data_IF_427157095943
#
_entry.id   IF_427157095943
#
_cell.length_a   1.000
_cell.length_b   1.000
_cell.length_c   1.000
_cell.angle_alpha   90.00
_cell.angle_beta   90.00
_cell.angle_gamma   90.00
#
_symmetry.space_group_name_H-M   'P 1'
#
loop_
_entity.id
_entity.type
_entity.pdbx_description
1 polymer ?
#
# COMPACT_ATOMS: atom_id res chain seq x y z
N UNK A 1 -26.27 -14.74 28.79
CA UNK A 1 -26.23 -13.54 27.66
C UNK A 1 -25.52 -13.91 26.65
N UNK A 2 -25.76 -13.27 25.67
CA UNK A 2 -25.23 -13.23 24.28
C UNK A 2 -24.23 -12.26 24.12
N UNK A 3 -22.70 -12.41 23.90
CA UNK A 3 -21.74 -12.33 23.43
C UNK A 3 -22.13 -11.54 22.13
N UNK A 4 -21.95 -10.36 21.83
CA UNK A 4 -22.07 -9.78 20.28
C UNK A 4 -20.39 -9.81 20.02
N UNK A 5 -19.49 -10.73 19.83
CA UNK A 5 -18.29 -10.22 19.03
C UNK A 5 -18.84 -9.72 17.46
N UNK A 6 -17.62 -8.42 17.76
CA UNK A 6 -17.94 -7.26 17.08
C UNK A 6 -17.98 -7.44 14.99
N UNK A 7 -18.70 -6.71 15.06
CA UNK A 7 -19.35 -7.52 13.56
C UNK A 7 -18.68 -6.30 12.37
N UNK A 8 -17.76 -6.11 12.44
CA UNK A 8 -17.07 -5.32 11.35
C UNK A 8 -17.01 -6.54 10.24
N UNK A 9 -16.82 -6.32 9.04
CA UNK A 9 -16.16 -7.33 7.45
C UNK A 9 -14.75 -8.49 8.11
N UNK A 10 -14.57 -9.41 7.54
CA UNK A 10 -14.01 -10.21 7.29
C UNK A 10 -12.24 -8.52 6.56
N UNK A 11 -11.20 -9.28 7.56
CA UNK A 11 -9.61 -8.55 6.56
C UNK A 11 -9.84 -9.03 5.05
N UNK A 12 -9.29 -8.43 4.01
CA UNK A 12 -9.36 -9.03 2.75
C UNK A 12 -8.01 -8.81 1.68
N UNK A 13 -6.61 -7.88 2.70
CA UNK A 13 -5.43 -7.28 2.10
C UNK A 13 -4.89 -7.29 3.57
N UNK A 14 -3.47 -7.40 3.81
CA UNK A 14 -2.52 -6.84 4.65
C UNK A 14 -1.24 -6.41 4.39
N UNK A 15 -0.88 -5.49 4.69
CA UNK A 15 0.79 -5.42 4.47
C UNK A 15 0.47 -5.00 6.10
N UNK A 16 2.23 -5.15 6.16
CA UNK A 16 2.81 -4.87 7.72
C UNK A 16 4.69 -4.68 7.10
N UNK A 17 4.98 -3.31 8.07
CA UNK A 17 6.32 -2.88 7.45
C UNK A 17 6.97 -2.88 8.71
N UNK A 18 8.01 -2.59 9.20
CA UNK A 18 8.59 -2.27 10.06
C UNK A 18 7.98 -1.18 10.94
N UNK A 19 8.82 -1.09 12.44
CA UNK A 19 8.04 -0.28 13.18
C UNK A 19 7.04 -0.02 13.64
N UNK A 20 6.29 -1.06 14.04
CA UNK A 20 4.58 -1.41 14.56
C UNK A 20 3.91 -1.30 13.40
N UNK A 21 4.21 -0.44 11.73
CA UNK A 21 3.42 -0.14 11.05
C UNK A 21 2.44 -1.04 10.29
N UNK A 22 1.43 -0.85 9.45
CA UNK A 22 0.58 -1.41 8.97
C UNK A 22 -0.79 -1.25 8.23
N UNK A 23 -1.37 -1.84 6.72
CA UNK A 23 -2.14 -1.44 6.30
C UNK A 23 -3.02 -2.94 6.21
N UNK A 24 -4.48 -2.55 6.59
CA UNK A 24 -5.55 -3.63 6.85
C UNK A 24 -6.74 -3.29 5.98
N UNK A 25 -7.43 -3.60 4.88
CA UNK A 25 -8.18 -3.92 3.87
C UNK A 25 -9.39 -4.50 4.44
N UNK A 26 -10.70 -4.27 4.93
CA UNK A 26 -11.87 -4.91 5.57
C UNK A 26 -12.96 -5.22 3.91
N UNK A 27 -13.59 -6.25 3.75
CA UNK A 27 -14.70 -7.04 2.50
C UNK A 27 -15.82 -5.87 2.78
N UNK A 28 -16.13 -4.84 3.76
CA UNK A 28 -17.13 -4.14 3.35
C UNK A 28 -16.58 -2.50 2.29
N UNK A 29 -15.00 -2.55 2.66
CA UNK A 29 -14.57 -1.46 2.06
C UNK A 29 -13.61 -0.76 2.28
N UNK A 30 -14.23 -0.74 4.52
CA UNK A 30 -13.31 0.10 5.24
C UNK A 30 -11.59 -0.48 4.90
N UNK A 31 -10.87 0.52 5.91
CA UNK A 31 -9.29 0.30 6.14
C UNK A 31 -9.00 0.92 7.31
N UNK A 32 -7.89 0.48 7.62
CA UNK A 32 -6.95 1.16 9.19
C UNK A 32 -5.66 0.81 8.88
N UNK A 33 -4.59 1.73 9.49
CA UNK A 33 -3.39 1.72 9.30
C UNK A 33 -2.47 2.40 10.41
N UNK A 34 -1.59 1.52 10.40
CA UNK A 34 -0.33 2.80 11.31
C UNK A 34 0.83 3.16 10.49
N UNK A 35 1.16 4.20 10.28
CA UNK A 35 2.24 4.46 9.33
C UNK A 35 2.06 6.77 9.42
N UNK A 36 3.05 6.92 8.50
CA UNK A 36 3.28 8.28 8.30
C UNK A 36 1.67 9.32 8.14
N UNK A 37 1.73 10.26 8.44
CA UNK A 37 0.73 11.01 8.27
C UNK A 37 0.25 11.35 6.80
N UNK A 38 1.74 11.03 5.86
CA UNK A 38 1.34 11.34 4.66
C UNK A 38 0.67 10.67 4.00
N UNK A 39 0.51 9.45 4.50
CA UNK A 39 -0.35 8.19 3.45
C UNK A 39 -1.91 8.32 4.40
N UNK A 40 -2.54 9.49 5.29
CA UNK A 40 -3.74 9.52 5.94
C UNK A 40 -3.92 10.42 4.58
N UNK A 41 -3.54 11.09 3.50
CA UNK A 41 -3.54 11.86 1.93
C UNK A 41 -3.58 11.18 1.10
N UNK A 42 -2.70 9.70 1.05
CA UNK A 42 -2.83 9.01 0.28
C UNK A 42 -3.63 7.43 0.18
N UNK A 43 -4.69 7.49 1.38
CA UNK A 43 -5.75 6.94 1.93
C UNK A 43 -7.30 7.33 1.39
N UNK A 44 -6.85 8.33 1.86
CA UNK A 44 -8.37 9.31 1.72
C UNK A 44 -9.17 8.93 0.60
N UNK A 45 -10.55 8.01 0.80
CA UNK A 45 -11.32 7.52 0.22
C UNK A 45 -11.32 7.17 -1.23
N UNK A 46 -9.87 6.47 -1.58
CA UNK A 46 -8.99 5.97 -2.21
C UNK A 46 -9.10 3.97 -1.46
N UNK A 47 -9.98 3.60 -2.90
CA UNK A 47 -9.67 2.45 -2.72
C UNK A 47 -8.02 1.49 -2.97
N UNK A 48 -7.54 0.87 -2.26
CA UNK A 48 -6.41 0.42 -2.03
C UNK A 48 -5.77 -0.96 -2.72
N UNK A 49 -4.96 -1.36 -3.28
CA UNK A 49 -4.86 -2.65 -4.16
C UNK A 49 -3.74 -2.93 -3.29
N UNK A 50 -2.52 -2.28 -3.17
CA UNK A 50 -1.35 -2.82 -2.75
C UNK A 50 -0.64 -1.63 -1.84
N UNK A 51 0.03 -2.65 -1.00
CA UNK A 51 0.51 -1.11 0.25
C UNK A 51 2.00 -1.92 0.62
N UNK A 52 3.33 -1.26 0.13
CA UNK A 52 4.62 -1.20 0.95
C UNK A 52 4.80 -0.49 1.52
N UNK A 53 5.95 -1.35 3.29
CA UNK A 53 6.43 -0.40 3.81
C UNK A 53 8.04 0.03 3.15
N UNK A 54 9.09 0.64 3.66
CA UNK A 54 10.32 0.47 3.55
C UNK A 54 11.01 0.63 4.60
N UNK A 55 12.09 0.50 5.09
CA UNK A 55 12.98 0.26 6.43
C UNK A 55 12.92 1.44 7.56
N UNK A 56 12.83 3.10 6.88
CA UNK A 56 12.61 3.76 7.81
C UNK A 56 10.94 3.68 7.63
N UNK A 57 10.38 4.95 8.78
CA UNK A 57 8.69 5.35 9.41
C UNK A 57 8.47 5.71 7.73
N UNK A 58 8.94 7.08 6.99
CA UNK A 58 8.50 7.87 6.01
C UNK A 58 8.44 7.17 4.72
N UNK A 59 9.00 6.22 4.60
CA UNK A 59 9.29 4.89 3.64
C UNK A 59 8.05 4.41 3.14
N UNK A 60 7.25 4.47 1.71
CA UNK A 60 5.92 3.68 1.92
C UNK A 60 5.89 4.11 0.37
N UNK A 61 5.49 3.17 -0.31
CA UNK A 61 4.13 2.93 -1.36
C UNK A 61 2.28 2.63 -1.74
N UNK A 62 2.46 2.96 -1.94
CA UNK A 62 0.89 2.69 -2.39
C UNK A 62 0.42 2.48 -3.82
N UNK A 63 -0.76 1.49 -4.53
CA UNK A 63 -0.95 0.90 -5.59
C UNK A 63 -2.46 1.16 -5.72
N UNK A 64 -3.25 1.84 -6.29
CA UNK A 64 -5.09 1.81 -5.93
C UNK A 64 -5.35 0.53 -7.40
N UNK A 65 -6.31 0.76 -6.61
CA UNK A 65 -7.12 -0.43 -7.77
C UNK A 65 -7.80 0.51 -8.99
N UNK A 66 -7.69 1.69 -9.60
CA UNK A 66 -7.43 2.28 -10.55
C UNK A 66 -6.06 2.07 -11.43
N UNK A 67 -5.24 1.37 -10.70
CA UNK A 67 -3.40 0.98 -11.49
C UNK A 67 -2.78 2.57 -11.10
N UNK A 68 -3.65 3.71 -10.62
CA UNK A 68 -2.66 4.58 -10.21
C UNK A 68 -1.51 4.47 -8.92
N UNK A 69 -0.93 5.27 -8.57
CA UNK A 69 0.26 5.17 -6.88
C UNK A 69 0.28 6.46 -6.80
N UNK A 70 0.81 6.28 -5.66
CA UNK A 70 1.80 7.55 -4.62
C UNK A 70 2.90 6.54 -4.27
N UNK A 71 3.84 7.80 -3.67
CA UNK A 71 5.07 7.35 -2.70
C UNK A 71 5.98 8.36 -2.10
N UNK A 72 5.99 7.76 -0.86
CA UNK A 72 6.57 8.97 0.00
C UNK A 72 8.66 7.83 0.20
N UNK A 73 9.21 8.78 0.14
CA UNK A 73 10.84 7.95 0.51
C UNK A 73 11.08 6.74 -0.27
N UNK A 74 11.06 6.32 -1.13
CA UNK A 74 11.23 4.68 -1.87
C UNK A 74 12.40 5.40 -2.85
N UNK A 75 13.21 4.10 -3.19
CA UNK A 75 14.50 3.71 -4.48
C UNK A 75 14.47 4.61 -5.27
N UNK A 76 15.08 5.68 -6.00
CA UNK A 76 14.96 6.09 -6.99
C UNK A 76 14.88 5.21 -8.73
N UNK A 77 15.35 4.23 -8.59
CA UNK A 77 15.57 3.15 -9.31
C UNK A 77 13.90 2.61 -9.41
N UNK A 78 13.35 2.37 -8.66
CA UNK A 78 11.81 2.41 -8.96
C UNK A 78 11.17 3.53 -9.19
N UNK A 79 11.40 4.48 -9.06
CA UNK A 79 10.68 5.88 -8.76
C UNK A 79 11.25 6.14 -10.68
N UNK A 80 11.78 5.61 -11.09
CA UNK A 80 12.82 6.65 -12.41
C UNK A 80 12.23 4.94 -13.59
N UNK A 81 11.86 4.03 -13.44
CA UNK A 81 11.29 2.93 -13.72
C UNK A 81 9.93 3.11 -14.11
N UNK A 82 8.81 3.60 -13.06
CA UNK A 82 7.65 3.42 -13.08
C UNK A 82 7.17 4.96 -13.82
N UNK A 83 7.82 5.99 -13.38
CA UNK A 83 8.41 7.02 -14.49
C UNK A 83 8.48 6.96 -16.53
N UNK A 84 8.86 6.07 -16.45
CA UNK A 84 9.20 5.52 -17.85
C UNK A 84 8.54 5.00 -18.53
N UNK A 85 7.81 4.34 -18.11
CA UNK A 85 6.40 3.65 -18.34
C UNK A 85 5.98 3.62 -19.49
N UNK A 86 5.24 5.01 -19.26
CA UNK A 86 4.47 5.56 -20.29
C UNK A 86 3.15 5.71 -19.95
N UNK A 87 2.70 4.34 -19.91
CA UNK A 87 1.49 4.54 -18.80
C UNK A 87 1.49 4.22 -17.28
N UNK A 88 0.76 5.15 -16.64
CA UNK A 88 0.94 5.17 -14.86
C UNK A 88 -0.22 4.26 -14.55
N UNK A 89 -1.18 3.73 -15.06
CA UNK A 89 -2.22 3.36 -14.52
C UNK A 89 -2.09 1.95 -14.79
N UNK A 90 -1.06 0.81 -14.68
CA UNK A 90 -0.79 -0.44 -14.93
C UNK A 90 -0.15 -0.97 -13.83
N UNK A 91 -0.37 -0.79 -12.79
CA UNK A 91 0.74 -1.06 -11.39
C UNK A 91 -0.25 -2.23 -10.85
N UNK A 92 0.22 -3.06 -9.95
CA UNK A 92 -1.01 -3.97 -9.40
C UNK A 92 -0.29 -4.34 -8.01
N UNK A 93 1.24 -4.72 -7.92
CA UNK A 93 1.35 -5.10 -6.86
C UNK A 93 3.29 -4.56 -6.29
N UNK A 94 3.53 -3.81 -5.69
CA UNK A 94 4.76 -3.65 -5.00
C UNK A 94 5.19 -3.99 -3.84
N UNK A 95 5.91 -4.49 -3.39
CA UNK A 95 6.76 -4.50 -1.97
C UNK A 95 8.19 -4.06 -2.17
N UNK A 96 8.79 -3.53 -0.75
CA UNK A 96 10.09 -2.87 -0.16
C UNK A 96 10.83 -3.98 0.48
N UNK A 97 12.36 -3.80 0.60
CA UNK A 97 12.72 -4.32 1.37
C UNK A 97 13.47 -3.61 2.04
N UNK A 98 14.30 -3.86 3.07
CA UNK A 98 14.65 -2.92 4.05
C UNK A 98 16.20 -2.26 3.46
N UNK A 99 16.79 -2.86 2.00
CA UNK A 99 18.08 -2.02 2.08
C UNK A 99 18.04 -1.84 0.62
N UNK A 100 16.88 -1.24 -0.13
CA UNK A 100 16.50 -0.50 -1.09
C UNK A 100 16.46 -1.50 -1.79
N UNK A 101 15.68 -2.83 -1.58
CA UNK A 101 15.22 -4.07 -2.63
C UNK A 101 13.43 -4.00 -3.02
N UNK A 102 13.22 -4.04 -4.08
CA UNK A 102 11.93 -3.67 -4.57
C UNK A 102 11.74 -5.00 -5.98
N UNK A 103 10.05 -5.18 -5.49
CA UNK A 103 9.71 -5.45 -6.79
C UNK A 103 8.41 -5.05 -6.73
N UNK A 104 7.91 -5.23 -8.48
CA UNK A 104 6.41 -4.65 -9.12
C UNK A 104 6.08 -5.46 -9.82
N UNK A 105 4.36 -5.41 -9.90
CA UNK A 105 3.87 -6.06 -10.39
C UNK A 105 3.19 -5.32 -11.17
N UNK A 106 3.09 -5.81 -13.04
CA UNK A 106 1.79 -4.58 -13.61
C UNK A 106 0.59 -5.68 -14.32
N UNK A 107 -0.12 -4.72 -14.92
CA UNK A 107 -1.48 -5.65 -15.48
C UNK A 107 -0.60 -6.44 -16.49
N UNK A 108 0.07 -6.35 -17.28
CA UNK A 108 0.66 -6.89 -18.09
C UNK A 108 1.76 -7.90 -17.99
N UNK A 109 2.50 -8.46 -16.55
CA UNK A 109 3.03 -9.40 -16.51
C UNK A 109 4.65 -9.11 -16.44
#
# INVERSE_FOLDING_TARGET
MLNKLNSRARPTYVALGTQDRYYISFADGESEWVGPNEMDESLDGRTVRSVAFGEDWGSYFVVYEDGGWEYEDVPDELVNLILSRGERADLRFVTLGPQGEWYLETESG
#
